data_IF_352695827310
#
_entry.id   IF_352695827310
#
_cell.length_a   1.000
_cell.length_b   1.000
_cell.length_c   1.000
_cell.angle_alpha   90.00
_cell.angle_beta   90.00
_cell.angle_gamma   90.00
#
_symmetry.space_group_name_H-M   'P 1'
#
loop_
_entity.id
_entity.type
_entity.pdbx_description
1 polymer ?
#
# COMPACT_ATOMS: atom_id res chain seq x y z
N UNK A 1 0.60 -52.75 -43.09
CA UNK A 1 0.49 -53.16 -41.51
C UNK A 1 2.06 -52.69 -40.63
N UNK A 2 1.50 -51.47 -39.89
CA UNK A 2 0.72 -51.54 -38.84
C UNK A 2 1.14 -50.22 -38.39
N UNK A 3 0.26 -49.16 -38.55
CA UNK A 3 0.37 -48.06 -38.39
C UNK A 3 0.24 -47.68 -36.39
N UNK A 4 1.49 -47.38 -35.78
CA UNK A 4 1.22 -47.44 -34.56
C UNK A 4 0.66 -46.37 -33.76
N UNK A 5 -0.57 -45.77 -34.73
CA UNK A 5 -0.93 -44.85 -33.96
C UNK A 5 -0.47 -44.25 -32.03
N UNK A 6 0.43 -43.42 -31.91
CA UNK A 6 0.71 -42.87 -30.90
C UNK A 6 -0.49 -41.54 -30.74
N UNK A 7 -1.41 -41.69 -29.48
CA UNK A 7 -2.46 -40.87 -29.08
C UNK A 7 -1.54 -39.67 -28.84
N UNK A 8 -1.41 -38.47 -29.43
CA UNK A 8 -1.17 -37.14 -29.23
C UNK A 8 -2.40 -36.69 -28.52
N UNK A 9 -2.13 -37.12 -26.77
CA UNK A 9 -3.55 -36.35 -26.11
C UNK A 9 -2.78 -34.87 -25.97
N UNK A 10 -3.80 -34.26 -26.86
CA UNK A 10 -3.82 -32.79 -26.34
C UNK A 10 -4.22 -31.94 -26.10
N UNK A 11 -4.45 -32.83 -24.39
CA UNK A 11 -4.98 -32.07 -23.12
C UNK A 11 -3.55 -31.26 -22.90
N UNK A 12 -3.93 -30.22 -22.63
CA UNK A 12 -3.02 -29.34 -21.89
C UNK A 12 -2.14 -29.64 -20.93
N UNK A 13 -0.76 -29.70 -20.00
CA UNK A 13 -0.67 -29.93 -18.98
C UNK A 13 -1.13 -30.04 -17.59
N UNK A 14 -2.43 -30.93 -17.26
CA UNK A 14 -2.74 -29.99 -15.89
C UNK A 14 -1.86 -29.10 -15.60
N UNK A 15 -2.13 -27.70 -14.64
CA UNK A 15 -1.57 -26.92 -14.17
C UNK A 15 -1.58 -27.99 -12.92
N UNK A 16 -0.15 -27.92 -12.18
CA UNK A 16 0.46 -28.47 -10.52
C UNK A 16 -0.52 -27.49 -9.98
N UNK A 17 -1.63 -27.76 -9.18
CA UNK A 17 -2.34 -27.12 -7.77
C UNK A 17 -1.79 -27.07 -7.16
N UNK A 18 -0.61 -27.78 -7.03
CA UNK A 18 0.42 -27.13 -5.70
C UNK A 18 1.33 -26.32 -5.79
N UNK A 19 0.59 -24.80 -5.64
CA UNK A 19 2.00 -23.70 -5.63
C UNK A 19 2.79 -23.67 -4.27
N UNK A 20 3.85 -23.19 -3.95
CA UNK A 20 4.76 -22.85 -3.32
C UNK A 20 3.70 -22.54 -1.65
N UNK A 21 4.41 -22.87 -0.30
CA UNK A 21 4.04 -23.35 0.77
C UNK A 21 4.83 -22.20 1.69
N UNK A 22 4.32 -21.30 2.24
CA UNK A 22 4.81 -20.53 3.05
C UNK A 22 5.72 -21.78 4.75
N UNK A 23 5.21 -22.82 4.47
CA UNK A 23 5.10 -23.58 5.56
C UNK A 23 6.89 -24.36 5.07
N UNK A 24 6.89 -24.49 4.06
CA UNK A 24 8.14 -25.09 3.37
C UNK A 24 9.29 -23.80 3.03
N UNK A 25 9.19 -22.50 3.65
CA UNK A 25 10.21 -21.81 3.58
C UNK A 25 11.37 -21.59 4.22
N UNK A 26 12.51 -21.91 3.70
CA UNK A 26 13.36 -21.47 3.81
C UNK A 26 14.02 -20.04 4.27
N UNK A 27 14.72 -19.94 5.64
CA UNK A 27 15.11 -18.66 5.98
C UNK A 27 16.69 -18.62 6.47
N UNK A 28 17.37 -18.18 5.60
CA UNK A 28 18.77 -17.41 5.63
C UNK A 28 19.40 -16.16 6.56
N UNK A 29 19.56 -16.08 7.47
CA UNK A 29 19.78 -14.84 8.19
C UNK A 29 20.92 -14.36 7.93
N UNK A 30 21.80 -13.26 7.95
CA UNK A 30 22.43 -12.00 7.70
C UNK A 30 23.14 -12.28 9.56
N UNK A 31 24.37 -12.56 10.13
CA UNK A 31 24.85 -12.67 11.30
C UNK A 31 24.89 -11.66 11.75
N UNK A 32 25.24 -10.57 10.97
CA UNK A 32 24.78 -9.04 11.99
C UNK A 32 23.72 -8.06 10.64
N UNK A 33 22.88 -7.60 10.92
CA UNK A 33 22.08 -6.51 10.36
C UNK A 33 22.85 -5.10 10.01
N UNK A 34 22.72 -4.78 9.30
CA UNK A 34 23.07 -2.98 8.68
C UNK A 34 22.49 -2.21 10.06
N UNK A 35 23.24 -1.08 10.31
CA UNK A 35 22.74 -0.02 11.29
C UNK A 35 21.32 0.59 10.30
N UNK A 36 20.53 0.67 11.65
CA UNK A 36 19.27 0.90 10.88
C UNK A 36 19.14 2.56 10.74
N UNK A 37 18.87 2.50 9.39
CA UNK A 37 18.89 4.18 9.59
C UNK A 37 18.29 5.24 10.33
N UNK A 38 18.04 6.76 10.54
CA UNK A 38 17.60 7.58 11.06
C UNK A 38 15.96 7.86 10.83
N UNK A 39 15.21 6.95 11.53
CA UNK A 39 13.60 7.30 11.05
C UNK A 39 13.18 8.67 10.91
N UNK A 40 14.31 9.72 11.14
CA UNK A 40 13.98 10.70 10.73
C UNK A 40 14.93 11.82 9.45
N UNK A 41 15.66 10.35 8.93
CA UNK A 41 15.94 11.00 7.93
C UNK A 41 16.20 9.92 6.65
N UNK A 42 14.68 9.30 6.46
CA UNK A 42 14.69 8.15 5.16
C UNK A 42 14.49 8.58 3.87
N UNK A 43 15.10 8.17 3.11
CA UNK A 43 14.21 8.48 1.27
C UNK A 43 14.17 6.89 0.71
N UNK A 44 12.71 7.55 0.53
CA UNK A 44 11.93 6.38 -0.20
C UNK A 44 13.16 5.67 -0.94
N UNK A 45 12.90 4.24 -0.99
CA UNK A 45 13.52 3.07 -1.94
C UNK A 45 15.07 3.12 -1.90
N UNK A 46 15.69 3.77 -1.15
CA UNK A 46 17.15 4.32 -0.97
C UNK A 46 18.34 3.09 -0.25
N UNK A 47 16.72 2.87 0.87
CA UNK A 47 17.64 1.53 2.03
C UNK A 47 16.60 0.81 2.00
N UNK A 48 17.25 -0.32 1.87
CA UNK A 48 16.73 -1.82 2.06
C UNK A 48 16.99 -2.31 3.54
N UNK A 49 16.04 -3.18 3.73
CA UNK A 49 16.39 -3.84 4.98
C UNK A 49 17.20 -5.63 4.79
N UNK A 50 17.83 -5.82 5.28
CA UNK A 50 18.74 -7.11 5.46
C UNK A 50 18.43 -8.65 4.89
N UNK A 51 17.16 -8.47 4.36
CA UNK A 51 17.01 -9.32 3.63
C UNK A 51 15.88 -9.40 2.61
N UNK A 52 15.67 -10.58 1.91
CA UNK A 52 14.72 -10.39 0.38
C UNK A 52 13.83 -11.94 0.55
N UNK A 53 12.41 -11.66 0.01
CA UNK A 53 11.74 -12.87 -0.06
C UNK A 53 12.07 -13.18 -1.60
N UNK A 54 12.63 -14.78 -2.07
CA UNK A 54 13.12 -15.11 -3.48
C UNK A 54 12.05 -16.29 -3.47
N UNK A 55 11.14 -16.28 -4.47
CA UNK A 55 10.52 -17.92 -4.82
C UNK A 55 11.10 -18.09 -6.40
N UNK A 56 11.73 -19.39 -7.06
CA UNK A 56 12.01 -19.53 -8.09
C UNK A 56 10.72 -20.18 -8.76
N UNK A 57 9.99 -20.01 -10.31
CA UNK A 57 9.61 -20.89 -11.03
C UNK A 57 9.97 -21.47 -12.60
N UNK A 58 9.79 -22.26 -12.72
CA UNK A 58 10.15 -22.87 -14.32
C UNK A 58 8.82 -23.84 -14.76
N UNK A 59 8.65 -23.80 -15.86
CA UNK A 59 7.64 -24.34 -16.63
C UNK A 59 7.44 -26.38 -16.76
N UNK A 60 8.73 -26.40 -16.43
CA UNK A 60 9.18 -27.97 -15.87
C UNK A 60 8.80 -28.45 -14.64
N UNK A 61 8.99 -27.83 -13.89
CA UNK A 61 9.25 -28.24 -11.94
C UNK A 61 7.98 -27.18 -11.38
N UNK A 62 7.60 -26.13 -11.60
CA UNK A 62 6.61 -25.89 -11.18
C UNK A 62 7.35 -24.65 -9.89
N UNK A 63 6.43 -24.03 -9.31
CA UNK A 63 6.98 -23.39 -8.03
C UNK A 63 8.23 -23.77 -7.05
N UNK A 64 9.24 -23.80 -6.80
CA UNK A 64 10.00 -24.05 -5.36
C UNK A 64 10.01 -23.48 -4.41
N UNK A 65 11.02 -23.71 -3.74
CA UNK A 65 10.26 -23.20 -1.74
C UNK A 65 10.79 -22.05 -1.52
N UNK A 66 10.18 -21.37 -0.88
CA UNK A 66 10.13 -19.54 -0.52
C UNK A 66 11.58 -19.57 0.38
N UNK A 67 12.09 -18.73 -0.20
CA UNK A 67 13.34 -18.40 0.76
C UNK A 67 13.59 -16.84 1.12
N UNK A 68 13.77 -16.74 2.75
CA UNK A 68 14.21 -15.27 2.70
C UNK A 68 15.42 -15.65 3.20
N UNK A 69 16.44 -14.42 2.20
CA UNK A 69 17.72 -14.91 2.33
C UNK A 69 18.69 -13.32 2.66
N UNK A 70 19.70 -13.19 2.59
CA UNK A 70 20.41 -11.68 2.67
C UNK A 70 20.21 -11.01 1.36
N UNK A 71 19.69 -9.60 1.80
CA UNK A 71 19.44 -9.08 0.34
C UNK A 71 20.67 -8.80 -0.69
N UNK A 72 20.43 -8.91 -1.14
CA UNK A 72 21.56 -9.01 -2.62
C UNK A 72 21.23 -9.10 -3.99
N UNK A 73 21.92 -8.35 -5.06
CA UNK A 73 21.51 -8.31 -6.45
C UNK A 73 21.02 -10.08 -7.52
N UNK A 74 19.79 -9.33 -8.20
CA UNK A 74 19.53 -10.68 -8.89
C UNK A 74 20.67 -10.87 -10.13
N UNK A 75 20.75 -12.33 -10.41
CA UNK A 75 21.65 -13.19 -11.35
C UNK A 75 20.73 -13.06 -12.47
N UNK A 76 20.42 -12.53 -13.28
CA UNK A 76 19.36 -12.48 -14.68
C UNK A 76 20.18 -12.76 -15.58
N UNK A 77 19.61 -13.86 -16.32
CA UNK A 77 20.29 -13.66 -18.20
C UNK A 77 19.87 -12.93 -18.76
N UNK A 78 20.77 -12.06 -20.06
CA UNK A 78 20.54 -11.14 -20.55
C UNK A 78 19.24 -11.00 -21.34
N UNK A 79 18.67 -12.42 -21.99
CA UNK A 79 17.46 -12.32 -22.78
C UNK A 79 16.09 -12.60 -22.00
N UNK A 80 16.21 -12.67 -20.41
CA UNK A 80 15.04 -12.52 -19.60
C UNK A 80 13.93 -11.43 -20.11
N UNK A 81 12.91 -11.97 -20.36
CA UNK A 81 11.58 -11.17 -20.86
C UNK A 81 10.91 -9.98 -20.01
N UNK A 82 11.16 -9.85 -18.88
CA UNK A 82 11.09 -8.81 -17.88
C UNK A 82 11.94 -7.44 -18.43
N UNK A 83 13.02 -7.67 -18.89
CA UNK A 83 13.96 -6.21 -19.56
C UNK A 83 13.83 -6.51 -21.28
N UNK A 84 13.45 -7.11 -21.77
CA UNK A 84 12.91 -6.87 -23.40
C UNK A 84 11.35 -6.47 -23.45
N UNK A 85 10.75 -7.45 -22.88
CA UNK A 85 9.20 -6.97 -22.99
C UNK A 85 7.95 -6.60 -22.13
N UNK A 86 8.82 -6.10 -20.37
CA UNK A 86 7.95 -5.58 -19.78
C UNK A 86 7.16 -7.00 -19.08
N UNK A 87 7.71 -8.34 -19.31
CA UNK A 87 6.97 -9.46 -18.22
C UNK A 87 7.17 -9.13 -16.89
N UNK A 88 6.23 -8.24 -16.17
CA UNK A 88 6.83 -8.24 -14.52
C UNK A 88 5.13 -7.41 -14.37
N UNK A 89 5.59 -7.16 -12.96
CA UNK A 89 4.29 -6.62 -12.39
C UNK A 89 4.59 -6.60 -10.89
N UNK A 90 4.59 -5.32 -9.68
CA UNK A 90 4.98 -5.37 -8.72
C UNK A 90 3.38 -4.82 -7.75
N UNK A 91 3.83 -5.04 -6.52
CA UNK A 91 2.89 -4.84 -5.74
C UNK A 91 3.27 -3.51 -4.17
N UNK A 92 2.37 -2.69 -3.97
CA UNK A 92 3.07 -1.98 -2.49
C UNK A 92 1.99 -2.19 -0.99
N UNK A 93 2.59 -2.68 -0.83
CA UNK A 93 2.28 -2.81 1.17
C UNK A 93 2.79 -2.23 2.17
N UNK A 94 2.77 -1.93 3.31
CA UNK A 94 3.02 -1.65 4.30
C UNK A 94 2.71 -2.52 5.69
N UNK A 95 4.17 -2.77 6.00
CA UNK A 95 3.85 -2.99 7.79
C UNK A 95 4.27 -1.70 8.50
N UNK A 96 3.70 -1.83 9.89
CA UNK A 96 3.25 -1.26 10.66
C UNK A 96 3.73 -1.64 12.16
N UNK A 97 4.54 -0.96 13.33
CA UNK A 97 4.63 -1.02 14.36
C UNK A 97 3.56 -0.32 14.83
N UNK A 98 2.70 -1.11 15.58
CA UNK A 98 1.81 0.03 16.55
C UNK A 98 2.43 0.17 17.96
N UNK A 99 1.59 1.17 18.44
CA UNK A 99 1.82 1.47 20.44
C UNK A 99 2.36 0.57 20.83
N UNK A 100 2.06 -0.60 20.71
CA UNK A 100 1.81 -2.16 21.55
C UNK A 100 3.13 -2.65 21.09
N UNK A 101 3.98 -2.45 20.41
CA UNK A 101 5.63 -2.83 19.58
C UNK A 101 4.93 -3.62 18.54
N UNK A 102 3.42 -4.17 18.52
CA UNK A 102 3.44 -5.48 17.11
C UNK A 102 3.40 -5.14 15.72
N UNK A 103 3.55 -5.97 14.64
CA UNK A 103 3.76 -5.41 13.41
C UNK A 103 2.69 -5.43 12.93
N UNK A 104 2.05 -5.19 12.00
CA UNK A 104 0.58 -5.14 11.49
C UNK A 104 0.60 -4.99 9.96
N UNK A 105 -0.15 -5.88 9.37
CA UNK A 105 -0.12 -5.48 7.76
C UNK A 105 -1.62 -5.02 7.54
N UNK A 106 -2.18 -4.31 6.39
CA UNK A 106 -2.87 -3.62 6.42
C UNK A 106 -4.19 -4.52 4.86
N UNK A 107 -5.18 -5.28 5.34
CA UNK A 107 -6.03 -5.29 4.29
C UNK A 107 -4.59 -5.72 3.59
N UNK A 108 -4.09 -7.33 3.87
CA UNK A 108 -2.96 -7.64 2.38
C UNK A 108 -3.07 -8.28 1.58
N UNK A 109 -4.57 -9.15 1.85
CA UNK A 109 -4.64 -10.32 0.69
C UNK A 109 -5.37 -9.56 -0.09
N UNK A 110 -6.15 -7.98 0.12
CA UNK A 110 -6.67 -7.03 -1.23
C UNK A 110 -5.13 -7.12 -2.29
N UNK A 111 -3.90 -6.62 -1.79
CA UNK A 111 -2.91 -6.81 -2.44
C UNK A 111 -2.40 -8.13 -2.98
N UNK A 112 -2.81 -9.22 -2.66
CA UNK A 112 -2.71 -10.59 -2.92
C UNK A 112 -3.48 -10.89 -3.91
N UNK A 113 -4.29 -10.62 -4.12
CA UNK A 113 -5.70 -10.65 -5.42
C UNK A 113 -5.12 -9.74 -6.42
N UNK A 114 -5.02 -8.85 -6.15
CA UNK A 114 -4.69 -7.62 -6.74
C UNK A 114 -3.16 -7.88 -7.89
N UNK A 115 -2.18 -8.72 -7.10
CA UNK A 115 -1.16 -9.57 -7.74
C UNK A 115 -1.23 -10.72 -8.43
N UNK A 116 -2.74 -11.20 -8.17
CA UNK A 116 -3.09 -12.52 -8.34
C UNK A 116 -3.65 -12.42 -10.10
N UNK A 117 -4.24 -11.24 -9.97
CA UNK A 117 -5.03 -11.09 -11.00
C UNK A 117 -3.84 -10.27 -12.47
N UNK A 118 -3.03 -9.26 -11.69
CA UNK A 118 -1.86 -8.92 -12.89
C UNK A 118 -1.16 -9.99 -13.31
N UNK A 119 -0.91 -11.12 -12.63
CA UNK A 119 -0.45 -12.34 -12.87
C UNK A 119 -1.13 -12.86 -14.02
N UNK A 120 -1.88 -13.16 -13.90
CA UNK A 120 -2.92 -13.62 -14.48
C UNK A 120 -3.21 -13.05 -16.11
N UNK A 121 -3.06 -11.70 -16.01
CA UNK A 121 -2.94 -10.81 -17.24
C UNK A 121 -1.64 -10.62 -17.36
N UNK A 122 -0.75 -10.65 -17.02
CA UNK A 122 0.50 -10.55 -17.30
C UNK A 122 1.11 -12.12 -17.97
N UNK A 123 0.31 -13.13 -17.94
CA UNK A 123 0.49 -14.63 -18.68
C UNK A 123 1.62 -15.28 -17.67
N UNK A 124 1.76 -14.33 -16.19
CA UNK A 124 2.74 -14.92 -15.30
C UNK A 124 2.15 -15.96 -14.73
N UNK A 125 2.93 -16.85 -13.89
CA UNK A 125 2.41 -18.53 -12.60
C UNK A 125 1.52 -17.79 -12.08
N UNK A 126 0.50 -18.46 -11.89
CA UNK A 126 -0.66 -18.01 -10.67
C UNK A 126 -0.04 -18.73 -9.27
N UNK A 127 -0.60 -18.26 -8.25
CA UNK A 127 0.24 -18.79 -6.94
C UNK A 127 -1.08 -18.82 -6.35
N UNK A 128 -0.85 -19.24 -4.59
CA UNK A 128 -2.03 -19.36 -3.33
C UNK A 128 -1.81 -17.54 -3.23
N UNK A 129 -2.46 -16.33 -3.17
CA UNK A 129 -2.82 -15.70 -2.13
C UNK A 129 -2.46 -15.72 -0.71
N UNK A 130 -2.59 -16.49 -0.19
CA UNK A 130 -2.93 -17.02 1.19
C UNK A 130 -1.06 -17.42 1.40
N UNK A 131 -0.90 -18.04 0.72
CA UNK A 131 0.67 -18.59 1.20
C UNK A 131 1.41 -17.32 0.81
N UNK A 132 1.58 -16.50 -0.50
CA UNK A 132 2.32 -15.41 -0.92
C UNK A 132 1.79 -14.84 1.03
N UNK A 133 0.51 -14.53 1.01
CA UNK A 133 0.86 -13.41 2.06
C UNK A 133 1.62 -13.63 3.62
N UNK A 134 1.62 -15.09 3.56
CA UNK A 134 2.13 -15.36 5.15
C UNK A 134 3.69 -15.74 4.98
N UNK A 135 4.04 -15.54 3.62
CA UNK A 135 5.88 -15.33 3.13
C UNK A 135 6.02 -13.93 3.50
N UNK A 136 5.69 -12.96 3.18
CA UNK A 136 5.54 -11.69 3.43
C UNK A 136 5.57 -11.73 4.66
N UNK A 137 4.44 -12.07 5.68
CA UNK A 137 4.26 -11.70 7.00
C UNK A 137 5.97 -12.29 7.73
N UNK A 138 6.17 -13.30 7.31
CA UNK A 138 7.57 -13.86 8.22
C UNK A 138 8.94 -12.67 7.46
N UNK A 139 8.72 -12.26 6.13
CA UNK A 139 9.91 -11.16 5.76
C UNK A 139 9.73 -10.08 7.20
N UNK A 140 8.28 -9.49 6.83
CA UNK A 140 8.02 -8.17 7.64
C UNK A 140 8.65 -8.05 9.03
N UNK A 141 7.74 -9.32 9.84
CA UNK A 141 8.53 -9.49 11.16
C UNK A 141 9.86 -9.58 11.33
N UNK A 142 11.12 -10.19 10.15
CA UNK A 142 12.54 -9.68 10.45
C UNK A 142 12.70 -8.70 9.67
N UNK A 143 11.83 -7.78 9.38
CA UNK A 143 12.28 -6.03 9.03
C UNK A 143 12.00 -5.19 9.72
N UNK A 144 10.62 -5.26 10.04
CA UNK A 144 10.07 -3.77 11.04
C UNK A 144 10.08 -2.63 11.25
N UNK A 145 9.57 -1.98 10.05
CA UNK A 145 9.29 -0.88 9.63
C UNK A 145 7.72 0.01 9.73
N UNK A 146 7.58 0.98 9.49
CA UNK A 146 6.09 1.86 9.66
C UNK A 146 5.43 2.20 8.07
N UNK A 147 5.63 3.38 7.34
CA UNK A 147 5.00 3.93 6.27
C UNK A 147 5.89 5.09 5.35
N UNK A 148 5.07 5.75 4.16
CA UNK A 148 5.95 6.37 3.39
C UNK A 148 4.39 7.45 2.78
N UNK A 149 5.24 8.51 2.43
CA UNK A 149 4.24 9.39 1.46
C UNK A 149 4.67 9.75 -0.11
N UNK A 150 3.73 9.57 -0.98
CA UNK A 150 3.97 9.74 -2.06
C UNK A 150 3.82 10.98 -3.00
N UNK A 151 5.03 11.59 -3.28
CA UNK A 151 4.95 12.34 -4.43
C UNK A 151 5.39 12.50 -5.83
N UNK A 152 4.68 13.13 -7.12
CA UNK A 152 4.62 13.31 -8.41
C UNK A 152 4.75 14.46 -8.96
N UNK A 153 5.63 14.19 -10.24
CA UNK A 153 6.04 15.45 -11.02
C UNK A 153 7.28 16.00 -10.12
N UNK A 154 7.81 16.81 -11.13
CA UNK A 154 9.17 18.25 -10.48
C UNK A 154 8.98 18.78 -9.39
N UNK A 155 7.47 19.12 -9.30
CA UNK A 155 6.57 20.04 -8.57
C UNK A 155 6.53 19.25 -6.90
N UNK A 156 6.95 18.00 -6.94
CA UNK A 156 6.37 17.21 -5.76
C UNK A 156 4.38 17.56 -5.71
N UNK A 157 3.96 17.02 -6.37
CA UNK A 157 2.59 17.11 -5.91
C UNK A 157 2.24 15.64 -5.19
N UNK A 158 1.58 16.17 -3.84
CA UNK A 158 1.45 15.23 -2.89
C UNK A 158 0.85 14.18 -3.68
N UNK A 159 0.36 13.19 -3.33
CA UNK A 159 -0.69 12.22 -3.97
C UNK A 159 -1.31 11.20 -3.02
N UNK A 160 -0.72 10.41 -2.31
CA UNK A 160 -0.96 9.17 -1.24
C UNK A 160 -0.25 8.61 -0.63
N UNK A 161 -0.80 8.64 1.01
CA UNK A 161 -0.50 8.47 2.37
C UNK A 161 0.26 6.95 2.10
N UNK A 162 0.91 6.11 1.53
CA UNK A 162 1.09 4.70 0.88
C UNK A 162 0.06 4.18 0.29
N UNK A 163 -0.67 3.42 0.61
CA UNK A 163 -1.76 2.98 0.70
C UNK A 163 -3.62 3.37 0.65
N UNK A 164 -3.49 4.65 1.19
CA UNK A 164 -4.59 5.84 1.46
C UNK A 164 -4.41 6.93 0.60
N UNK A 165 -5.77 7.20 0.40
CA UNK A 165 -5.78 8.35 -0.08
C UNK A 165 -5.83 9.59 0.84
N UNK A 166 -5.02 11.10 0.56
CA UNK A 166 -4.80 11.77 1.45
C UNK A 166 -5.70 12.73 1.31
N UNK A 167 -6.18 13.10 2.93
CA UNK A 167 -6.91 14.23 2.89
C UNK A 167 -6.09 15.46 3.77
N UNK A 168 -6.24 17.07 3.46
CA UNK A 168 -5.56 17.49 4.07
C UNK A 168 -6.68 18.64 5.07
N UNK A 169 -6.88 19.09 5.79
CA UNK A 169 -7.70 20.05 5.90
C UNK A 169 -6.96 21.43 6.97
N UNK A 170 -7.15 22.74 6.36
CA UNK A 170 -6.51 23.52 6.59
C UNK A 170 -7.34 24.86 6.27
N UNK A 171 -6.47 25.82 6.76
CA UNK A 171 -7.20 27.01 5.97
C UNK A 171 -6.23 27.75 5.01
N UNK A 172 -7.44 27.71 3.96
CA UNK A 172 -6.58 27.55 2.24
C UNK A 172 -6.15 29.31 2.22
N UNK A 173 -5.59 29.61 1.22
CA UNK A 173 -4.76 31.04 0.93
C UNK A 173 -6.03 32.32 1.09
N UNK A 174 -7.34 32.06 1.03
CA UNK A 174 -8.24 33.08 0.86
C UNK A 174 -8.31 33.12 2.27
N UNK A 175 -7.88 32.16 3.44
CA UNK A 175 -8.63 32.54 4.76
C UNK A 175 -9.60 31.49 5.13
N UNK A 176 -9.73 30.67 4.09
CA UNK A 176 -10.92 29.52 4.36
C UNK A 176 -10.71 28.54 4.91
N UNK A 177 -11.65 27.94 5.70
CA UNK A 177 -11.50 26.62 6.18
C UNK A 177 -12.13 25.33 5.24
N UNK A 178 -11.17 24.70 4.84
CA UNK A 178 -11.08 23.84 3.79
C UNK A 178 -10.61 22.43 3.65
N UNK A 179 -11.33 21.36 3.27
CA UNK A 179 -10.70 19.92 3.44
C UNK A 179 -10.56 19.98 1.71
N UNK A 180 -8.98 19.01 1.33
CA UNK A 180 -8.91 19.31 0.43
C UNK A 180 -7.90 17.71 0.11
N UNK A 181 -8.57 17.24 -0.84
CA UNK A 181 -7.76 15.73 -1.37
C UNK A 181 -7.46 15.71 -3.15
N UNK A 182 -6.49 15.39 -2.84
CA UNK A 182 -5.95 15.31 -4.55
C UNK A 182 -6.83 14.71 -6.05
N UNK A 183 -7.16 15.46 -7.40
CA UNK A 183 -8.04 14.97 -8.06
C UNK A 183 -7.26 13.98 -8.51
N UNK A 184 -8.99 12.90 -9.20
CA UNK A 184 -8.72 11.29 -9.86
C UNK A 184 -8.22 11.79 -11.43
N UNK A 185 -6.86 12.27 -11.33
CA UNK A 185 -6.02 12.10 -12.52
C UNK A 185 -5.07 11.46 -13.07
N UNK A 186 -6.09 10.16 -12.77
CA UNK A 186 -4.81 8.77 -13.15
C UNK A 186 -3.65 8.57 -12.48
N UNK A 187 -3.25 9.20 -11.33
CA UNK A 187 -2.30 8.98 -10.62
C UNK A 187 -2.96 8.33 -9.14
N UNK A 188 -4.07 9.23 -8.53
CA UNK A 188 -4.37 8.54 -7.32
C UNK A 188 -5.57 7.57 -7.74
N UNK A 189 -5.56 6.47 -6.30
CA UNK A 189 -6.37 5.59 -6.43
C UNK A 189 -7.89 5.75 -5.76
N UNK A 190 -9.15 5.49 -6.99
CA UNK A 190 -10.41 6.18 -6.70
C UNK A 190 -10.76 5.20 -5.53
N UNK A 191 -10.19 5.90 -4.26
CA UNK A 191 -10.54 4.62 -2.98
C UNK A 191 -12.33 4.62 -2.61
N UNK A 192 -12.75 3.86 -2.07
CA UNK A 192 -14.12 4.36 -1.50
C UNK A 192 -14.56 4.78 -0.11
N UNK A 193 -13.34 4.94 1.06
CA UNK A 193 -13.73 5.64 2.00
C UNK A 193 -12.86 7.16 1.05
N UNK A 194 -12.66 7.20 0.38
CA UNK A 194 -11.98 8.41 -0.07
C UNK A 194 -13.37 9.21 -0.90
N UNK A 195 -14.34 8.93 -1.36
CA UNK A 195 -15.38 9.13 -1.92
C UNK A 195 -16.83 9.41 -0.49
N UNK A 196 -16.73 8.29 0.65
CA UNK A 196 -17.45 8.50 1.52
C UNK A 196 -17.21 9.90 1.93
N UNK A 197 -16.24 10.13 2.43
CA UNK A 197 -15.53 11.38 3.17
C UNK A 197 -15.87 12.40 2.24
N UNK A 198 -15.57 12.50 1.23
CA UNK A 198 -16.29 13.89 0.11
C UNK A 198 -17.68 14.11 0.39
N UNK A 199 -18.14 12.85 0.20
CA UNK A 199 -20.15 13.39 0.07
C UNK A 199 -20.30 13.21 1.73
N UNK A 200 -19.43 13.16 2.68
CA UNK A 200 -20.69 13.57 4.24
C UNK A 200 -19.52 14.98 4.36
N UNK A 201 -18.12 14.94 3.96
CA UNK A 201 -18.05 16.60 4.27
C UNK A 201 -18.72 17.68 3.17
N UNK A 202 -19.28 17.22 1.90
CA UNK A 202 -20.03 18.36 1.28
C UNK A 202 -21.26 18.40 1.89
N UNK A 203 -21.88 16.96 2.38
CA UNK A 203 -23.52 16.76 2.97
C UNK A 203 -23.31 18.16 4.53
N UNK A 204 -22.05 18.09 5.17
CA UNK A 204 -22.04 18.28 6.18
C UNK A 204 -22.23 19.87 5.91
N UNK A 205 -22.19 20.81 4.68
CA UNK A 205 -21.56 22.24 3.92
C UNK A 205 -21.42 23.08 5.32
N UNK A 206 -20.05 22.61 6.26
CA UNK A 206 -19.67 23.84 7.41
C UNK A 206 -18.26 24.03 6.55
N UNK A 207 -17.49 23.90 5.56
CA UNK A 207 -16.18 24.01 5.42
C UNK A 207 -16.17 23.92 3.64
N UNK A 208 -15.55 23.92 3.39
CA UNK A 208 -15.09 24.09 1.21
C UNK A 208 -14.53 22.89 1.66
N UNK A 209 -14.89 22.45 0.02
CA UNK A 209 -14.23 20.36 -0.02
C UNK A 209 -14.29 20.58 -1.66
N UNK A 210 -12.91 20.75 -1.72
CA UNK A 210 -11.93 20.90 -2.93
C UNK A 210 -11.12 19.44 -3.13
N UNK A 211 -11.46 18.87 -4.63
CA UNK A 211 -10.47 18.21 -5.06
C UNK A 211 -9.32 18.43 -6.12
N UNK A 212 -8.30 19.24 -5.56
CA UNK A 212 -7.18 19.92 -5.94
C UNK A 212 -5.92 19.27 -5.73
N UNK A 213 -5.02 19.40 -6.73
CA UNK A 213 -4.01 19.08 -6.70
C UNK A 213 -2.78 19.94 -5.47
N UNK A 214 -2.13 19.50 -4.64
CA UNK A 214 -1.71 20.16 -3.57
C UNK A 214 0.47 19.71 -3.48
N UNK A 215 0.94 20.88 -3.69
CA UNK A 215 2.14 20.45 -4.19
C UNK A 215 3.09 20.93 -2.33
N UNK A 216 3.96 20.08 -2.18
CA UNK A 216 5.20 20.33 -0.83
C UNK A 216 5.80 21.42 -0.55
N UNK A 217 5.67 22.40 -1.42
CA UNK A 217 6.06 23.67 -1.21
C UNK A 217 4.91 24.38 -0.49
N UNK A 218 3.65 24.04 -1.01
CA UNK A 218 2.58 24.67 -0.39
C UNK A 218 2.34 24.30 1.26
N UNK A 219 2.45 23.05 0.91
CA UNK A 219 2.08 21.85 2.27
C UNK A 219 3.35 22.58 3.69
N UNK A 220 4.84 22.77 2.84
CA UNK A 220 5.66 23.56 3.97
C UNK A 220 5.02 24.71 4.19
N UNK A 221 4.71 25.54 3.24
CA UNK A 221 3.91 26.87 3.59
C UNK A 221 3.16 27.13 4.79
N UNK A 222 2.41 26.33 4.34
CA UNK A 222 1.09 25.89 5.37
C UNK A 222 1.26 25.80 6.69
N UNK A 223 2.14 24.72 6.85
CA UNK A 223 2.64 24.18 7.90
C UNK A 223 3.33 25.41 8.58
N UNK A 224 4.56 26.10 8.08
CA UNK A 224 5.27 26.71 8.92
C UNK A 224 4.61 28.27 8.94
N UNK A 225 3.09 28.45 8.63
CA UNK A 225 2.37 29.38 8.81
C UNK A 225 1.18 29.21 9.58
N UNK A 226 1.22 27.95 10.45
CA UNK A 226 0.30 27.73 11.30
C UNK A 226 -1.69 27.08 10.95
N UNK A 227 -1.36 26.99 9.55
CA UNK A 227 -2.46 26.79 8.21
C UNK A 227 -2.68 25.67 8.56
N UNK A 228 -1.99 24.60 8.99
CA UNK A 228 -2.77 23.10 8.90
C UNK A 228 -3.15 22.80 9.89
N UNK A 229 -4.54 22.31 10.03
CA UNK A 229 -5.31 21.68 11.17
C UNK A 229 -5.07 20.41 11.66
N UNK A 230 -5.62 19.29 10.33
CA UNK A 230 -5.53 17.92 9.86
C UNK A 230 -5.30 17.99 9.21
N UNK A 231 -4.48 16.46 9.48
CA UNK A 231 -4.11 15.48 7.87
C UNK A 231 -3.96 14.53 7.91
N UNK A 232 -4.83 13.52 7.18
CA UNK A 232 -4.79 12.37 7.26
C UNK A 232 -5.25 11.41 6.00
N UNK A 233 -4.43 10.44 6.11
CA UNK A 233 -5.11 8.84 5.34
C UNK A 233 -6.54 8.61 5.34
N UNK A 234 -7.23 7.90 4.54
CA UNK A 234 -8.17 7.41 4.33
C UNK A 234 -7.91 5.77 3.61
N UNK A 235 -8.63 4.96 4.13
CA UNK A 235 -8.87 3.70 3.50
C UNK A 235 -8.96 2.43 4.24
N UNK A 236 -9.35 1.44 3.53
CA UNK A 236 -10.87 0.80 4.05
C UNK A 236 -10.14 0.02 5.28
N UNK A 237 -8.88 -0.33 5.63
CA UNK A 237 -8.69 -1.09 7.34
C UNK A 237 -8.48 0.05 8.04
N UNK A 238 -8.45 0.99 7.93
CA UNK A 238 -8.10 2.15 9.52
C UNK A 238 -9.36 2.95 9.19
N UNK A 239 -10.78 3.20 7.97
CA UNK A 239 -10.84 4.08 7.60
C UNK A 239 -10.42 5.67 7.56
N UNK A 240 -10.44 5.91 8.82
CA UNK A 240 -9.23 7.11 8.67
C UNK A 240 -8.03 6.87 9.56
N UNK A 241 -6.53 7.59 9.35
CA UNK A 241 -5.20 7.18 10.11
C UNK A 241 -4.96 8.82 9.94
N UNK A 242 -4.87 9.18 11.15
CA UNK A 242 -4.08 10.85 11.42
C UNK A 242 -2.46 10.83 11.26
N UNK A 243 -1.98 11.89 10.74
CA UNK A 243 -0.69 11.99 10.48
C UNK A 243 0.00 13.08 11.33
N UNK A 244 1.22 13.00 12.20
CA UNK A 244 1.92 13.52 13.29
C UNK A 244 3.14 14.34 12.50
N UNK A 245 3.53 13.68 11.53
CA UNK A 245 4.83 14.16 11.24
C UNK A 245 5.23 13.71 9.81
N UNK A 246 5.92 14.90 8.88
CA UNK A 246 6.51 14.25 7.31
C UNK A 246 7.59 14.81 7.33
N UNK A 247 8.62 13.87 7.01
CA UNK A 247 10.28 14.16 6.36
C UNK A 247 10.05 14.43 5.08
N UNK A 248 10.89 15.60 4.79
CA UNK A 248 10.53 16.14 3.61
C UNK A 248 12.02 16.79 3.67
N UNK A 249 13.17 16.40 2.27
CA UNK A 249 14.21 17.13 2.36
C UNK A 249 15.29 17.49 3.53
N UNK A 250 15.32 15.79 4.20
CA UNK A 250 15.71 16.28 5.41
C UNK A 250 15.12 17.25 7.07
N UNK A 251 14.28 17.76 6.30
CA UNK A 251 13.48 18.91 7.47
C UNK A 251 12.14 17.59 7.97
N UNK A 252 12.28 17.69 9.45
CA UNK A 252 10.53 17.09 10.11
C UNK A 252 9.77 17.67 10.04
N UNK A 253 8.86 18.25 9.68
CA UNK A 253 7.51 18.69 9.39
C UNK A 253 6.82 17.97 10.64
N UNK A 254 6.41 18.92 11.34
CA UNK A 254 5.63 18.78 12.62
C UNK A 254 4.31 18.57 12.09
N UNK A 255 3.40 17.98 12.24
CA UNK A 255 2.23 18.48 11.93
C UNK A 255 1.19 18.08 13.33
N UNK A 256 0.46 19.45 13.08
CA UNK A 256 -0.38 19.62 14.68
C UNK A 256 -2.05 18.34 14.59
N UNK A 257 -2.05 17.47 13.87
CA UNK A 257 -3.40 16.94 13.88
C UNK A 257 -3.56 16.35 15.26
N UNK A 258 -2.70 15.67 16.17
CA UNK A 258 -2.46 15.08 17.40
C UNK A 258 -3.57 16.27 18.55
N UNK A 259 -2.42 17.09 18.30
CA UNK A 259 -2.63 18.38 19.10
C UNK A 259 -4.10 19.14 18.85
N UNK A 260 -4.66 18.95 17.62
CA UNK A 260 -5.92 19.68 17.50
C UNK A 260 -6.97 18.70 18.20
N UNK A 261 -6.76 17.83 18.34
CA UNK A 261 -7.72 16.81 18.88
C UNK A 261 -8.48 15.74 18.07
N UNK A 262 -7.90 15.41 16.81
CA UNK A 262 -8.07 15.32 14.99
C UNK A 262 -9.63 15.19 15.28
N UNK A 263 -9.98 16.68 15.58
CA UNK A 263 -11.68 17.00 15.41
C UNK A 263 -12.36 15.99 14.28
N UNK A 264 -11.66 16.01 12.86
CA UNK A 264 -12.48 16.21 11.98
C UNK A 264 -12.30 14.58 11.38
N UNK A 265 -11.14 14.12 11.88
CA UNK A 265 -10.46 12.70 11.70
C UNK A 265 -11.67 11.97 12.54
N UNK A 266 -11.43 12.33 13.50
CA UNK A 266 -12.26 11.62 15.01
C UNK A 266 -13.94 11.30 14.16
N UNK A 267 -14.47 13.01 13.47
CA UNK A 267 -15.80 12.77 13.40
C UNK A 267 -16.18 12.08 12.40
N UNK A 268 -15.52 11.77 11.11
CA UNK A 268 -15.31 11.56 10.01
C UNK A 268 -14.99 9.74 10.68
N UNK A 269 -14.39 9.11 11.60
CA UNK A 269 -14.39 8.27 11.86
C UNK A 269 -15.42 7.43 12.14
N UNK A 270 -16.10 8.04 13.48
CA UNK A 270 -17.49 8.06 14.42
C UNK A 270 -18.83 8.17 13.28
N UNK A 271 -18.68 8.80 12.04
CA UNK A 271 -19.91 8.63 11.13
C UNK A 271 -19.90 7.69 10.69
N UNK A 272 -18.95 7.08 10.03
CA UNK A 272 -18.50 5.94 8.78
C UNK A 272 -19.00 4.62 9.86
N UNK A 273 -18.27 4.47 11.03
CA UNK A 273 -18.52 3.36 11.76
C UNK A 273 -19.81 3.04 12.39
N UNK A 274 -20.74 4.24 12.24
CA UNK A 274 -21.82 4.18 13.03
C UNK A 274 -23.11 3.51 11.80
N UNK A 275 -22.47 4.16 11.10
CA UNK A 275 -23.12 3.59 9.46
C UNK A 275 -22.69 1.98 9.04
N UNK A 276 -21.97 1.65 8.78
CA UNK A 276 -20.78 0.75 9.14
C UNK A 276 -21.98 -0.51 10.14
N UNK A 277 -21.99 0.11 10.93
CA UNK A 277 -22.30 -1.11 12.31
C UNK A 277 -23.82 -0.72 12.70
N UNK A 278 -24.56 0.02 11.39
CA UNK A 278 -25.90 -0.16 11.99
C UNK A 278 -26.58 0.76 12.81
N UNK A 279 -25.74 1.41 13.47
CA UNK A 279 -26.41 2.48 14.58
C UNK A 279 -26.73 3.95 13.87
N UNK A 280 -26.65 4.03 12.49
CA UNK A 280 -27.01 5.05 11.91
C UNK A 280 -27.88 4.75 10.78
N UNK A 281 -28.68 4.60 10.24
CA UNK A 281 -29.40 4.42 9.32
C UNK A 281 -28.62 5.07 7.93
N UNK A 282 -28.52 4.32 6.66
CA UNK A 282 -27.45 4.91 5.67
C UNK A 282 -28.00 3.97 4.60
N UNK A 283 -28.22 4.29 3.27
CA UNK A 283 -28.78 3.61 2.03
C UNK A 283 -27.09 3.21 1.45
N UNK A 284 -25.78 3.71 1.98
CA UNK A 284 -24.71 2.56 2.18
C UNK A 284 -24.78 1.55 2.31
N UNK A 285 -25.54 0.98 3.07
CA UNK A 285 -25.63 -0.42 3.42
C UNK A 285 -26.52 -0.99 3.18
N UNK A 286 -26.19 -2.44 2.84
CA UNK A 286 -27.48 -3.53 2.97
C UNK A 286 -26.88 -4.79 3.86
N UNK A 287 -28.14 -5.47 4.15
CA UNK A 287 -28.32 -6.57 4.94
C UNK A 287 -28.65 -7.17 4.39
N UNK A 288 -27.30 -8.19 4.39
CA UNK A 288 -27.34 -10.03 3.93
C UNK A 288 -28.42 -10.64 4.68
N UNK A 289 -29.35 -10.56 4.26
CA UNK A 289 -30.90 -12.32 4.36
C UNK A 289 -30.35 -12.89 3.31
#
# INVERSE_FOLDING_TARGET
>A
MENSKRGIDGSPPQPDTEGFKAADMEVELVQKSAEKPDPNQLVFGTVFSDHMLMIHWTSARGWERPQIKPMQNLSLHPAVSALHYAVELFEGLKAYRGMDNKIRLFRPMLNMERMLRSARRACLPSFDPKEMLDCIKKLAVAAGCQQVLWLYGDEHYVTEAGTMNLFIYWINEHGEEELVTPPLDGVILPGVLRQSILDLARKWNQFKVEERSITMNKLVDAIKNNRIKEIFGSGTACVVCPIGRILYKGENLHIPTMENGPKLASQILENLTDMQYGKVASDWTQIVV
#
